data_IF_267388999520
#
_entry.id   IF_267388999520
#
_cell.length_a   1.000
_cell.length_b   1.000
_cell.length_c   1.000
_cell.angle_alpha   90.00
_cell.angle_beta   90.00
_cell.angle_gamma   90.00
#
_symmetry.space_group_name_H-M   'P 1'
#
loop_
_entity.id
_entity.type
_entity.pdbx_description
1 polymer ?
#
# COMPACT_ATOMS: atom_id res chain seq x y z
N UNK A 1 -14.66 -11.83 -44.11
CA UNK A 1 -14.43 -10.56 -43.84
C UNK A 1 -14.31 -10.81 -41.87
N UNK A 2 -13.25 -11.02 -41.36
CA UNK A 2 -13.53 -10.55 -40.09
C UNK A 2 -13.72 -9.36 -39.49
N UNK A 3 -14.79 -9.37 -38.50
CA UNK A 3 -15.27 -8.36 -37.58
C UNK A 3 -14.42 -8.59 -36.72
N UNK A 4 -13.24 -7.95 -36.55
CA UNK A 4 -12.65 -7.83 -35.23
C UNK A 4 -13.22 -6.68 -34.54
N UNK A 5 -14.27 -7.47 -33.42
CA UNK A 5 -14.70 -6.36 -32.19
C UNK A 5 -13.91 -6.09 -31.47
N UNK A 6 -13.48 -4.29 -32.20
CA UNK A 6 -12.53 -4.03 -31.00
C UNK A 6 -13.36 -3.36 -29.83
N UNK A 7 -13.57 -3.89 -29.20
CA UNK A 7 -14.08 -3.96 -27.30
C UNK A 7 -13.85 -2.19 -27.28
N UNK A 8 -14.35 -1.10 -27.30
CA UNK A 8 -13.74 0.25 -26.56
C UNK A 8 -13.94 -0.46 -25.43
N UNK A 9 -12.48 0.07 -24.45
CA UNK A 9 -12.18 0.22 -23.32
C UNK A 9 -13.33 1.45 -22.80
N UNK A 10 -14.65 1.11 -22.03
CA UNK A 10 -15.30 1.78 -21.58
C UNK A 10 -15.20 3.25 -20.75
N UNK A 11 -14.66 4.27 -21.53
CA UNK A 11 -14.59 5.80 -21.07
C UNK A 11 -16.11 5.95 -20.92
N UNK A 12 -16.25 6.45 -19.53
CA UNK A 12 -17.46 6.56 -19.67
C UNK A 12 -17.65 8.04 -20.24
N UNK A 13 -17.95 7.79 -21.73
CA UNK A 13 -18.35 9.06 -22.91
C UNK A 13 -19.79 10.16 -22.45
N UNK A 14 -19.82 11.15 -22.17
CA UNK A 14 -21.03 11.39 -22.52
C UNK A 14 -20.59 12.09 -23.27
N UNK A 15 -21.33 12.21 -24.42
CA UNK A 15 -21.59 12.24 -26.04
C UNK A 15 -21.84 14.14 -26.25
N UNK A 16 -22.09 15.14 -25.20
CA UNK A 16 -21.95 16.33 -25.00
C UNK A 16 -20.86 17.13 -24.96
N UNK A 17 -19.75 16.27 -23.40
CA UNK A 17 -18.74 17.13 -23.78
C UNK A 17 -17.22 16.70 -24.48
N UNK A 18 -16.36 17.54 -25.28
CA UNK A 18 -15.77 17.63 -25.89
C UNK A 18 -14.85 16.88 -25.80
N UNK A 19 -14.51 16.22 -24.52
CA UNK A 19 -13.02 15.38 -23.94
C UNK A 19 -14.04 14.06 -23.86
N UNK A 20 -13.20 13.01 -24.01
CA UNK A 20 -13.80 11.62 -23.72
C UNK A 20 -13.23 11.49 -22.32
N UNK A 21 -12.40 12.02 -21.29
CA UNK A 21 -11.88 12.08 -20.24
C UNK A 21 -13.07 12.29 -19.20
N UNK A 22 -14.29 13.47 -19.56
CA UNK A 22 -14.82 13.77 -18.96
C UNK A 22 -15.99 12.54 -18.61
N UNK A 23 -16.76 12.70 -17.30
CA UNK A 23 -18.07 11.61 -17.28
C UNK A 23 -18.96 12.72 -17.34
N UNK A 24 -18.57 13.90 -16.92
CA UNK A 24 -20.01 15.10 -17.14
C UNK A 24 -19.17 16.54 -17.35
N UNK A 25 -19.36 17.67 -18.14
CA UNK A 25 -19.15 18.78 -18.53
C UNK A 25 -20.30 19.76 -17.83
N UNK A 26 -19.69 20.62 -17.75
CA UNK A 26 -20.11 22.50 -17.76
C UNK A 26 -20.87 22.76 -18.80
N UNK A 27 -21.90 23.88 -18.12
CA UNK A 27 -22.20 24.83 -19.98
C UNK A 27 -21.29 24.62 -20.96
N UNK A 28 -19.75 24.98 -20.53
CA UNK A 28 -19.12 25.10 -21.88
C UNK A 28 -18.57 23.76 -21.38
N UNK A 29 -19.01 22.85 -22.97
CA UNK A 29 -18.90 21.45 -22.98
C UNK A 29 -16.88 21.00 -22.96
N UNK A 30 -16.04 22.15 -23.28
CA UNK A 30 -14.64 22.31 -22.79
C UNK A 30 -14.40 22.03 -21.63
N UNK A 31 -15.21 22.12 -20.78
CA UNK A 31 -14.94 22.04 -18.78
C UNK A 31 -15.71 21.01 -18.26
N UNK A 32 -14.87 20.40 -17.99
CA UNK A 32 -15.20 18.86 -17.45
C UNK A 32 -15.55 19.34 -15.95
N UNK A 33 -16.74 18.68 -15.47
CA UNK A 33 -17.50 19.08 -14.01
C UNK A 33 -17.24 17.58 -12.97
N UNK A 34 -17.16 16.31 -14.13
CA UNK A 34 -16.74 15.19 -13.27
C UNK A 34 -16.02 14.40 -14.23
N UNK A 35 -14.73 13.19 -13.81
CA UNK A 35 -13.79 12.99 -14.80
C UNK A 35 -14.53 11.21 -14.43
N UNK A 36 -13.89 10.66 -15.66
CA UNK A 36 -13.93 9.66 -16.00
C UNK A 36 -13.48 8.13 -14.95
N UNK A 37 -13.20 7.41 -14.54
CA UNK A 37 -12.42 6.18 -13.53
C UNK A 37 -10.79 6.76 -14.00
N UNK A 38 -10.25 6.81 -13.03
CA UNK A 38 -8.65 7.03 -13.48
C UNK A 38 -7.96 8.26 -14.03
N UNK A 39 -9.03 9.63 -13.70
CA UNK A 39 -8.64 10.50 -14.20
C UNK A 39 -9.10 11.77 -13.15
N UNK A 40 -8.26 12.55 -13.12
CA UNK A 40 -8.63 13.58 -11.76
C UNK A 40 -8.79 15.23 -12.29
N UNK A 41 -10.17 15.66 -11.84
CA UNK A 41 -10.27 17.15 -12.46
C UNK A 41 -9.21 18.12 -11.67
N UNK A 42 -8.39 18.31 -12.82
CA UNK A 42 -7.50 20.38 -12.14
C UNK A 42 -8.02 21.13 -13.42
N UNK A 43 -8.36 21.94 -12.64
CA UNK A 43 -9.21 22.98 -13.35
C UNK A 43 -9.81 23.31 -14.92
N UNK A 44 -10.84 21.96 -14.30
CA UNK A 44 -11.99 21.76 -15.08
C UNK A 44 -11.51 21.24 -16.34
N UNK A 45 -10.42 20.27 -16.38
CA UNK A 45 -9.79 19.84 -17.08
C UNK A 45 -9.17 17.70 -16.60
N UNK A 46 -9.55 16.84 -17.36
CA UNK A 46 -9.82 15.76 -16.79
C UNK A 46 -8.45 15.02 -16.96
N UNK A 47 -7.33 15.09 -16.18
CA UNK A 47 -5.77 14.50 -16.36
C UNK A 47 -5.60 13.01 -15.83
N UNK A 48 -4.87 12.41 -16.64
CA UNK A 48 -4.57 10.99 -16.30
C UNK A 48 -3.98 11.06 -14.63
N UNK A 49 -4.42 9.90 -13.69
CA UNK A 49 -3.78 10.30 -12.17
C UNK A 49 -2.35 9.89 -11.86
N UNK A 50 -1.75 9.43 -12.96
CA UNK A 50 -0.47 9.34 -12.52
C UNK A 50 0.44 10.41 -12.93
N UNK A 51 0.09 11.16 -14.12
CA UNK A 51 0.60 12.42 -14.27
C UNK A 51 0.67 13.89 -13.14
N UNK A 52 -0.13 13.42 -12.14
CA UNK A 52 -1.04 14.64 -11.41
C UNK A 52 -0.48 13.77 -10.35
N UNK A 53 -0.68 12.52 -9.47
CA UNK A 53 -0.46 12.02 -8.71
C UNK A 53 0.67 11.39 -8.51
N UNK A 54 2.21 11.94 -8.31
CA UNK A 54 2.97 10.55 -8.06
C UNK A 54 3.27 9.20 -7.49
N UNK A 55 3.27 8.23 -7.92
CA UNK A 55 3.44 6.76 -7.05
C UNK A 55 1.70 6.68 -6.68
N UNK A 56 0.68 6.88 -7.32
CA UNK A 56 -0.12 6.80 -6.69
C UNK A 56 -0.87 5.59 -7.63
N UNK A 57 -1.21 4.33 -6.97
CA UNK A 57 -1.84 3.16 -7.80
C UNK A 57 -3.15 3.09 -7.82
N UNK A 58 -4.07 3.88 -7.13
CA UNK A 58 -5.07 3.92 -7.37
C UNK A 58 -5.58 5.30 -6.74
N UNK A 59 -6.62 5.97 -8.11
CA UNK A 59 -7.23 7.16 -8.20
C UNK A 59 -8.54 7.46 -7.12
N UNK A 60 -9.04 8.15 -6.67
CA UNK A 60 -10.38 9.09 -6.11
C UNK A 60 -10.76 10.11 -6.63
N UNK A 61 -12.09 10.41 -5.80
CA UNK A 61 -12.14 11.87 -6.36
C UNK A 61 -11.50 12.98 -5.39
N UNK A 62 -10.71 12.49 -3.99
CA UNK A 62 -10.13 13.37 -4.03
C UNK A 62 -8.36 13.27 -3.75
N UNK A 63 -8.23 12.64 -5.43
CA UNK A 63 -6.33 12.40 -5.31
C UNK A 63 -6.13 10.95 -5.68
N UNK A 64 -5.37 10.39 -4.87
CA UNK A 64 -5.10 8.78 -4.47
C UNK A 64 -6.03 8.15 -3.47
N UNK A 65 -6.35 7.08 -3.41
CA UNK A 65 -6.94 6.40 -2.80
C UNK A 65 -6.17 4.64 -2.24
N UNK A 66 -5.12 4.77 -2.83
CA UNK A 66 -3.83 3.61 -2.67
C UNK A 66 -2.52 3.83 -3.39
N UNK A 67 -1.64 3.61 -3.15
CA UNK A 67 -0.15 4.19 -3.05
C UNK A 67 0.52 2.99 -3.74
N UNK A 68 1.53 3.26 -5.00
CA UNK A 68 2.84 2.15 -5.01
C UNK A 68 3.25 1.68 -3.73
N UNK A 69 3.59 0.47 -4.07
CA UNK A 69 4.13 -0.34 -2.67
C UNK A 69 5.88 0.65 -2.16
N UNK A 70 5.83 0.79 -0.97
CA UNK A 70 7.06 1.59 -0.40
C UNK A 70 6.68 2.82 -0.38
N UNK A 71 5.48 3.61 -0.68
CA UNK A 71 4.81 5.20 -0.52
C UNK A 71 3.61 4.66 0.35
N UNK A 72 3.58 6.14 1.43
CA UNK A 72 2.57 6.21 1.85
C UNK A 72 1.32 7.34 1.40
N UNK A 73 0.14 6.77 1.79
CA UNK A 73 -1.16 7.97 1.70
C UNK A 73 -1.35 8.98 2.91
N UNK A 74 -1.16 10.46 2.05
CA UNK A 74 -1.20 11.11 3.32
C UNK A 74 -2.15 12.60 1.89
N UNK A 75 -3.32 13.04 3.00
CA UNK A 75 -3.80 13.77 2.10
C UNK A 75 -4.60 13.89 0.22
N UNK A 76 -4.53 12.66 -0.04
CA UNK A 76 -5.11 12.39 -1.20
C UNK A 76 -3.92 12.14 -2.44
N UNK A 77 -2.53 12.32 -1.23
CA UNK A 77 -1.42 11.95 -2.41
C UNK A 77 -0.38 10.88 -1.78
N UNK A 78 0.55 10.34 -2.48
CA UNK A 78 1.53 9.70 -2.14
C UNK A 78 2.73 10.39 -2.17
N UNK A 79 3.11 9.98 -0.69
CA UNK A 79 4.74 10.51 -0.13
C UNK A 79 5.70 9.46 -0.09
N UNK A 80 6.52 9.88 0.25
CA UNK A 80 7.78 8.76 0.56
C UNK A 80 7.60 8.69 2.22
N UNK A 81 7.62 7.55 3.02
CA UNK A 81 7.75 7.38 4.10
C UNK A 81 8.89 8.40 4.94
N UNK A 82 8.53 9.24 5.88
CA UNK A 82 9.31 9.80 6.95
C UNK A 82 10.40 8.84 7.61
N UNK A 83 9.59 7.91 8.11
CA UNK A 83 10.69 6.44 8.59
C UNK A 83 10.64 5.49 8.02
N UNK A 84 11.89 5.00 7.10
CA UNK A 84 11.77 3.88 6.58
C UNK A 84 11.62 2.53 6.86
N UNK A 85 11.70 2.48 8.02
CA UNK A 85 11.08 1.19 9.19
C UNK A 85 9.75 1.01 9.03
N UNK A 86 9.01 1.89 8.39
CA UNK A 86 7.67 1.76 8.36
C UNK A 86 6.80 0.75 7.07
N UNK A 87 6.43 -0.03 7.50
CA UNK A 87 5.68 -0.68 6.06
C UNK A 87 4.37 0.13 5.52
N UNK A 88 3.23 0.72 6.95
CA UNK A 88 2.32 1.47 6.73
C UNK A 88 1.57 2.30 7.44
N UNK A 89 1.34 3.49 7.09
CA UNK A 89 0.59 4.31 8.08
C UNK A 89 -0.79 4.54 8.01
N UNK A 90 -1.20 5.05 9.23
CA UNK A 90 -2.96 5.46 9.32
C UNK A 90 -2.77 6.76 10.10
N UNK A 91 -2.80 8.07 8.83
CA UNK A 91 -2.73 9.46 9.42
C UNK A 91 -1.03 9.56 9.67
N UNK A 92 -0.52 10.21 10.43
CA UNK A 92 1.05 10.56 11.06
C UNK A 92 1.77 9.11 11.89
N UNK A 93 1.31 8.40 11.87
CA UNK A 93 0.80 6.92 12.99
C UNK A 93 1.41 5.88 12.14
N UNK A 94 2.56 5.08 12.47
CA UNK A 94 3.33 3.57 11.69
C UNK A 94 2.03 2.84 12.71
N UNK A 95 1.97 1.30 11.92
CA UNK A 95 0.77 1.09 11.95
C UNK A 95 1.25 -0.86 11.49
N UNK A 96 2.23 -0.74 10.97
CA UNK A 96 2.53 -1.68 10.62
C UNK A 96 4.19 -1.46 9.84
N UNK A 97 5.57 -2.21 10.79
CA UNK A 97 6.73 -2.04 10.29
C UNK A 97 7.45 -2.73 9.66
N UNK A 98 8.76 -2.88 9.42
CA UNK A 98 9.02 -4.12 8.28
C UNK A 98 9.75 -4.89 9.13
N UNK A 99 10.05 -6.22 8.42
CA UNK A 99 10.20 -7.49 9.47
C UNK A 99 11.70 -7.20 10.09
N UNK A 100 11.52 -7.63 11.57
CA UNK A 100 12.30 -7.06 12.66
C UNK A 100 12.00 -6.10 13.60
N UNK A 101 10.64 -5.13 13.02
CA UNK A 101 10.49 -4.43 14.03
C UNK A 101 8.78 -4.47 13.73
N UNK A 102 8.81 -3.43 15.30
CA UNK A 102 7.36 -4.33 15.96
C UNK A 102 7.46 -2.20 16.37
N UNK A 103 5.50 -2.36 15.87
CA UNK A 103 4.76 -1.10 15.87
C UNK A 103 4.34 -0.75 17.53
N UNK A 104 5.33 0.24 17.82
CA UNK A 104 4.37 0.62 19.27
C UNK A 104 4.41 1.99 19.12
N UNK A 105 3.32 3.06 19.75
CA UNK A 105 2.71 4.00 20.09
C UNK A 105 2.94 5.13 18.79
N UNK A 106 3.25 4.81 17.45
CA UNK A 106 3.12 4.86 16.02
C UNK A 106 4.45 4.92 15.34
N UNK A 107 5.91 4.55 15.68
CA UNK A 107 6.83 3.93 15.76
C UNK A 107 7.26 3.23 15.75
N UNK A 108 8.71 2.50 15.02
CA UNK A 108 9.18 1.01 15.23
C UNK A 108 10.16 0.81 16.06
N UNK A 109 9.59 -0.06 16.49
CA UNK A 109 10.69 -0.62 17.40
C UNK A 109 11.73 -2.16 17.11
N UNK A 110 12.77 -2.10 17.22
CA UNK A 110 13.64 -3.08 17.13
C UNK A 110 13.31 -4.36 17.69
N UNK A 111 12.63 -5.70 17.22
CA UNK A 111 12.52 -6.83 17.80
C UNK A 111 13.61 -7.10 18.72
N UNK A 112 13.27 -8.55 19.69
CA UNK A 112 14.16 -8.98 20.34
C UNK A 112 15.58 -9.90 19.17
N UNK A 113 16.59 -10.01 19.56
CA UNK A 113 17.44 -10.09 18.89
C UNK A 113 17.14 -11.73 18.04
N UNK A 114 17.72 -11.67 17.02
CA UNK A 114 17.40 -13.10 16.40
C UNK A 114 15.77 -13.51 16.13
N UNK A 115 14.70 -12.11 16.41
CA UNK A 115 13.41 -12.38 16.08
C UNK A 115 13.15 -11.65 14.85
N UNK A 116 12.28 -12.33 13.57
CA UNK A 116 11.73 -12.00 12.63
C UNK A 116 10.72 -11.01 12.52
N UNK A 117 9.77 -11.94 13.82
CA UNK A 117 8.11 -11.15 13.54
C UNK A 117 7.83 -11.23 15.11
N UNK A 118 7.64 -9.94 15.73
CA UNK A 118 6.89 -9.92 16.94
C UNK A 118 6.45 -8.89 17.32
N UNK A 119 6.05 -8.85 18.49
CA UNK A 119 4.61 -7.77 18.81
C UNK A 119 5.35 -6.87 20.13
N UNK A 120 6.69 -6.92 20.54
CA UNK A 120 7.33 -6.65 21.70
C UNK A 120 8.72 -6.63 21.86
N UNK A 121 9.63 -6.44 22.37
CA UNK A 121 11.02 -6.54 22.83
C UNK A 121 10.94 -7.61 23.28
N UNK A 122 10.06 -8.30 24.07
CA UNK A 122 9.87 -9.96 24.60
C UNK A 122 9.01 -11.09 24.17
N UNK A 123 8.13 -10.55 23.45
CA UNK A 123 7.16 -11.77 22.42
C UNK A 123 7.91 -11.95 20.83
N UNK A 124 8.32 -13.06 20.53
CA UNK A 124 8.76 -13.28 19.48
C UNK A 124 7.45 -14.02 19.11
N UNK A 125 7.27 -13.93 17.65
CA UNK A 125 6.43 -15.29 17.08
C UNK A 125 7.03 -16.25 15.96
N UNK A 126 8.14 -15.39 15.28
CA UNK A 126 9.30 -16.08 14.33
C UNK A 126 10.48 -15.82 14.57
N UNK A 127 11.26 -16.66 15.03
CA UNK A 127 12.63 -16.36 14.40
C UNK A 127 13.29 -16.68 13.16
N UNK A 128 14.60 -15.76 13.25
CA UNK A 128 15.18 -15.68 11.99
C UNK A 128 15.93 -17.09 11.31
N UNK A 129 16.00 -17.45 9.90
CA UNK A 129 16.48 -18.77 9.77
C UNK A 129 17.94 -19.21 10.77
N UNK A 130 17.76 -20.55 11.16
CA UNK A 130 18.81 -20.82 11.71
C UNK A 130 19.01 -20.41 13.13
N UNK A 131 17.86 -20.17 13.78
CA UNK A 131 17.52 -19.81 15.24
C UNK A 131 16.43 -20.37 15.79
N UNK A 132 16.22 -20.68 17.05
CA UNK A 132 14.91 -21.40 17.51
C UNK A 132 14.69 -21.37 18.76
N UNK A 133 13.25 -20.66 19.20
CA UNK A 133 12.29 -20.28 20.17
C UNK A 133 13.12 -20.86 21.15
N UNK A 134 13.13 -20.92 22.55
CA UNK A 134 13.67 -21.39 23.77
C UNK A 134 12.56 -21.62 24.77
N UNK A 135 11.03 -20.30 24.41
CA UNK A 135 10.51 -20.08 25.44
C UNK A 135 10.71 -18.94 25.68
N UNK A 136 11.67 -18.26 25.69
CA UNK A 136 12.05 -16.44 26.17
C UNK A 136 12.90 -15.94 24.70
N UNK A 137 13.87 -16.37 24.12
CA UNK A 137 14.68 -15.78 23.07
C UNK A 137 14.77 -16.69 22.01
N UNK A 138 15.12 -16.23 20.84
CA UNK A 138 15.85 -16.68 19.60
C UNK A 138 17.31 -17.37 20.38
N UNK A 139 17.55 -18.20 20.04
CA UNK A 139 19.13 -18.83 19.94
C UNK A 139 18.68 -19.92 19.02
N UNK A 140 20.42 -19.74 18.75
CA UNK A 140 20.95 -20.75 17.54
C UNK A 140 20.52 -21.96 17.62
N UNK A 141 20.02 -22.85 16.22
CA UNK A 141 19.81 -24.18 16.66
C UNK A 141 21.20 -24.73 16.48
N UNK A 142 21.83 -25.23 17.09
CA UNK A 142 22.53 -26.47 17.19
C UNK A 142 22.70 -27.00 15.79
N UNK A 143 23.30 -27.45 14.96
CA UNK A 143 23.14 -27.80 13.36
C UNK A 143 23.39 -29.52 13.64
N UNK A 144 23.29 -30.17 14.42
CA UNK A 144 23.07 -31.42 15.08
C UNK A 144 22.47 -32.16 16.18
N UNK A 145 21.25 -31.09 16.66
CA UNK A 145 20.01 -31.45 17.39
C UNK A 145 18.80 -31.30 16.37
N UNK A 146 18.60 -32.06 15.56
CA UNK A 146 17.27 -32.19 15.08
C UNK A 146 16.34 -32.89 16.13
N UNK A 147 16.18 -32.20 17.14
CA UNK A 147 14.38 -32.41 17.95
C UNK A 147 14.39 -30.98 18.86
N UNK A 148 13.75 -30.31 18.25
CA UNK A 148 12.65 -29.47 19.52
C UNK A 148 11.48 -29.65 18.96
N UNK A 149 10.59 -30.45 20.06
CA UNK A 149 9.49 -30.86 19.70
C UNK A 149 8.46 -29.44 20.84
N UNK A 150 7.15 -29.05 19.85
CA UNK A 150 6.62 -28.60 20.40
C UNK A 150 5.95 -26.93 19.97
N UNK A 151 4.93 -26.85 18.83
CA UNK A 151 4.83 -25.55 18.36
C UNK A 151 5.38 -24.67 17.42
N UNK A 152 4.29 -25.62 15.89
CA UNK A 152 3.95 -24.50 15.02
C UNK A 152 2.78 -23.52 15.68
N UNK A 153 3.36 -22.76 15.87
CA UNK A 153 2.16 -21.63 15.61
C UNK A 153 1.29 -21.64 14.63
N UNK A 154 0.27 -22.36 14.55
CA UNK A 154 -0.71 -22.21 13.20
C UNK A 154 -1.47 -20.84 13.64
N UNK A 155 -0.77 -20.03 12.28
CA UNK A 155 -1.61 -18.91 11.89
C UNK A 155 -3.28 -19.35 11.96
N UNK A 156 -3.87 -19.22 12.84
CA UNK A 156 -5.39 -18.51 12.45
C UNK A 156 -5.91 -17.17 11.28
#
# INVERSE_FOLDING_TARGET
>A
MLFTLLIPLIVAQNPECSSAYCSSCKTNPNVCDSCAPNYILIDGTCKYFKEVVPYCAISSENGCSSCMLGYYLKDGKCQIPPNPLCATYKGDKCIVCVDGYYAKAGECFECVENCYECSSMTQCFECLDGYGFNGDDCVQSLDHCKTYSYGSSTKM
#
